data_IF_930222055447
#
_entry.id   IF_930222055447
#
_cell.length_a   1.000
_cell.length_b   1.000
_cell.length_c   1.000
_cell.angle_alpha   90.00
_cell.angle_beta   90.00
_cell.angle_gamma   90.00
#
_symmetry.space_group_name_H-M   'P 1'
#
loop_
_entity.id
_entity.type
_entity.pdbx_description
1 polymer ?
#
# COMPACT_ATOMS: atom_id res chain seq x y z
N UNK A 1 -7.27 -6.99 23.34
CA UNK A 1 -6.70 -6.64 21.95
C UNK A 1 -5.53 -7.81 22.25
N UNK A 2 -4.64 -7.69 23.27
CA UNK A 2 -3.38 -8.53 23.32
C UNK A 2 -3.19 -10.10 22.89
N UNK A 3 -4.21 -11.11 23.14
CA UNK A 3 -4.22 -12.34 23.15
C UNK A 3 -4.38 -12.81 21.31
N UNK A 4 -5.42 -11.71 20.63
CA UNK A 4 -5.94 -11.72 19.41
C UNK A 4 -4.72 -11.06 18.28
N UNK A 5 -4.08 -10.45 19.19
CA UNK A 5 -3.20 -9.79 17.97
C UNK A 5 -1.43 -10.40 18.57
N UNK A 6 -1.33 -10.93 19.63
CA UNK A 6 -0.18 -11.99 19.71
C UNK A 6 -0.72 -13.41 18.89
N UNK A 7 -1.47 -13.68 18.94
CA UNK A 7 -1.91 -15.11 17.95
C UNK A 7 -1.05 -14.76 16.89
N UNK A 8 -2.10 -13.52 15.79
CA UNK A 8 -1.83 -13.77 14.68
C UNK A 8 -0.13 -13.27 14.09
N UNK A 9 0.15 -12.77 14.90
CA UNK A 9 1.86 -12.18 15.12
C UNK A 9 2.58 -13.28 15.12
N UNK A 10 2.11 -14.31 16.03
CA UNK A 10 2.58 -15.68 16.31
C UNK A 10 2.63 -16.28 15.05
N UNK A 11 1.52 -16.26 14.51
CA UNK A 11 1.26 -16.98 12.91
C UNK A 11 2.01 -16.16 11.71
N UNK A 12 1.85 -15.02 11.60
CA UNK A 12 2.78 -14.45 10.46
C UNK A 12 4.36 -15.04 11.14
N UNK A 13 5.01 -14.45 12.25
CA UNK A 13 6.24 -15.30 12.57
C UNK A 13 7.02 -16.74 12.09
N UNK A 14 5.62 -17.35 12.78
CA UNK A 14 5.82 -19.06 12.32
C UNK A 14 5.67 -18.79 11.00
N UNK A 15 5.43 -18.42 9.45
CA UNK A 15 5.08 -18.53 8.52
C UNK A 15 6.06 -18.21 7.78
N UNK A 16 6.60 -17.08 8.49
CA UNK A 16 8.16 -16.59 8.12
C UNK A 16 9.44 -17.43 8.01
N UNK A 17 9.03 -17.85 9.65
CA UNK A 17 10.28 -18.93 9.55
C UNK A 17 10.25 -20.20 9.45
N UNK A 18 9.10 -20.73 8.76
CA UNK A 18 9.06 -21.88 7.92
C UNK A 18 9.52 -21.44 6.43
N UNK A 19 8.97 -20.36 6.10
CA UNK A 19 9.26 -19.86 4.88
C UNK A 19 10.77 -20.08 4.65
N UNK A 20 12.02 -19.23 5.72
CA UNK A 20 12.68 -18.78 6.19
C UNK A 20 13.87 -20.33 5.94
N UNK A 21 13.25 -21.26 6.50
CA UNK A 21 13.45 -22.66 6.96
C UNK A 21 14.02 -23.45 5.44
N UNK A 22 12.40 -23.03 4.40
CA UNK A 22 12.13 -23.58 3.04
C UNK A 22 13.53 -23.19 2.22
N UNK A 23 13.46 -21.87 2.39
CA UNK A 23 14.36 -21.04 1.48
C UNK A 23 15.77 -21.72 1.69
N UNK A 24 16.24 -21.54 3.16
CA UNK A 24 17.49 -22.19 3.36
C UNK A 24 18.18 -23.90 2.84
N UNK A 25 16.82 -23.94 2.98
CA UNK A 25 17.16 -25.79 2.19
C UNK A 25 17.34 -25.79 1.01
N UNK A 26 16.14 -25.23 0.18
CA UNK A 26 16.59 -25.17 -1.44
C UNK A 26 17.80 -24.21 -1.61
N UNK A 27 18.11 -23.12 -0.57
CA UNK A 27 19.70 -22.60 -1.15
C UNK A 27 20.73 -23.90 -0.78
N UNK A 28 20.45 -24.37 -0.26
CA UNK A 28 21.85 -25.61 -0.08
C UNK A 28 21.47 -26.95 -1.16
N UNK A 29 20.62 -26.98 -1.80
CA UNK A 29 20.01 -27.76 -2.96
C UNK A 29 19.87 -27.25 -4.21
N UNK A 30 20.15 -26.10 -4.26
CA UNK A 30 20.38 -25.61 -5.89
C UNK A 30 21.90 -25.50 -6.07
N UNK A 31 22.12 -25.78 -7.25
CA UNK A 31 23.12 -26.05 -8.00
C UNK A 31 23.58 -25.87 -8.94
N UNK A 32 22.08 -25.59 -10.08
CA UNK A 32 22.11 -25.13 -11.44
C UNK A 32 22.15 -23.70 -10.86
N UNK A 33 22.78 -22.85 -11.95
CA UNK A 33 23.20 -20.72 -12.00
C UNK A 33 21.68 -20.26 -12.04
N UNK A 34 20.57 -20.77 -12.61
CA UNK A 34 19.11 -20.54 -12.84
C UNK A 34 18.56 -20.53 -11.28
N UNK A 35 18.93 -21.94 -10.95
CA UNK A 35 18.40 -22.00 -9.69
C UNK A 35 18.66 -21.27 -8.21
N UNK A 36 19.86 -20.92 -8.51
CA UNK A 36 20.59 -20.31 -7.40
C UNK A 36 20.21 -18.92 -7.74
N UNK A 37 19.98 -18.31 -8.62
CA UNK A 37 19.50 -16.94 -8.73
C UNK A 37 18.01 -16.72 -8.27
N UNK A 38 17.30 -17.68 -8.58
CA UNK A 38 15.62 -17.96 -8.26
C UNK A 38 15.56 -17.80 -6.71
N UNK A 39 16.64 -18.88 -5.86
CA UNK A 39 16.61 -19.14 -4.56
C UNK A 39 17.29 -17.60 -3.95
N UNK A 40 18.27 -17.38 -4.17
CA UNK A 40 18.85 -15.89 -3.85
C UNK A 40 17.27 -14.82 -4.10
N UNK A 41 16.46 -14.21 -5.22
CA UNK A 41 15.93 -13.56 -5.43
C UNK A 41 14.58 -13.61 -3.82
N UNK A 42 14.27 -15.38 -4.24
CA UNK A 42 13.54 -16.11 -3.00
C UNK A 42 13.88 -15.71 -1.84
N UNK A 43 15.21 -15.94 -1.00
CA UNK A 43 15.68 -15.06 0.27
C UNK A 43 15.97 -14.03 0.56
N UNK A 44 15.84 -13.27 -0.44
CA UNK A 44 15.93 -11.83 -0.57
C UNK A 44 14.83 -11.15 -0.06
N UNK A 45 13.64 -11.34 -1.07
CA UNK A 45 12.09 -11.63 -0.45
C UNK A 45 11.69 -11.33 1.03
N UNK A 46 12.03 -12.94 1.47
CA UNK A 46 12.07 -13.38 3.03
C UNK A 46 12.43 -12.08 4.14
N UNK A 47 14.04 -11.81 3.53
CA UNK A 47 14.11 -10.88 4.78
C UNK A 47 13.48 -9.57 4.29
N UNK A 48 13.16 -9.14 3.27
CA UNK A 48 12.10 -7.95 3.52
C UNK A 48 11.16 -8.10 4.09
N UNK A 49 10.74 -9.02 3.79
CA UNK A 49 9.20 -9.68 5.26
C UNK A 49 9.40 -9.19 5.91
N UNK A 50 9.88 -9.88 6.88
CA UNK A 50 10.87 -9.73 8.14
C UNK A 50 10.82 -8.51 8.90
N UNK A 51 11.98 -7.61 8.05
CA UNK A 51 11.62 -6.11 8.39
C UNK A 51 11.00 -5.47 8.26
N UNK A 52 9.38 -5.83 7.08
CA UNK A 52 8.81 -5.27 7.15
C UNK A 52 7.57 -5.40 8.19
N UNK A 53 7.52 -6.59 8.91
CA UNK A 53 6.62 -7.20 10.13
C UNK A 53 7.30 -6.59 11.10
N UNK A 54 8.65 -6.40 11.70
CA UNK A 54 9.29 -6.08 12.00
C UNK A 54 9.22 -4.69 13.07
N UNK A 55 9.06 -3.71 11.40
CA UNK A 55 8.78 -2.33 11.66
C UNK A 55 7.37 -2.04 12.02
N UNK A 56 6.43 -2.41 11.49
CA UNK A 56 5.18 -2.32 11.57
C UNK A 56 4.38 -3.24 12.70
N UNK A 57 4.91 -3.93 13.18
CA UNK A 57 4.51 -4.68 14.66
C UNK A 57 5.04 -3.92 15.49
N UNK A 58 6.61 -3.70 15.76
CA UNK A 58 7.17 -2.97 16.47
C UNK A 58 6.32 -1.15 17.00
N UNK A 59 5.61 -0.63 15.42
CA UNK A 59 5.25 0.74 15.47
C UNK A 59 3.75 0.46 15.92
N UNK A 60 2.85 -0.76 16.04
CA UNK A 60 1.27 -1.24 16.57
C UNK A 60 1.82 -1.20 17.77
N UNK A 61 2.74 -2.04 18.76
CA UNK A 61 3.11 -2.18 19.80
C UNK A 61 3.68 -0.98 20.74
N UNK A 62 4.38 0.45 20.33
CA UNK A 62 4.73 1.47 20.49
C UNK A 62 3.11 2.27 20.75
N UNK A 63 2.40 2.12 19.40
CA UNK A 63 0.18 2.83 19.77
C UNK A 63 0.80 3.38 18.83
N UNK A 64 -0.50 3.90 18.63
CA UNK A 64 -1.19 4.51 17.53
C UNK A 64 -0.45 6.09 16.92
N UNK A 65 0.40 6.96 17.99
CA UNK A 65 1.21 7.84 17.30
C UNK A 65 2.61 7.20 16.40
N UNK A 66 2.85 6.26 16.60
CA UNK A 66 4.26 5.64 16.09
C UNK A 66 3.53 5.14 15.01
N UNK A 67 2.50 4.29 14.69
CA UNK A 67 2.29 3.84 13.45
C UNK A 67 1.72 5.44 12.02
N UNK A 68 0.75 6.63 13.13
CA UNK A 68 1.05 7.44 11.99
C UNK A 68 2.22 8.35 11.83
N UNK A 69 2.90 8.16 12.70
CA UNK A 69 4.65 8.83 12.24
C UNK A 69 5.09 7.74 11.53
N UNK A 70 5.06 6.23 11.06
CA UNK A 70 5.68 5.23 10.10
C UNK A 70 4.80 5.68 9.06
N UNK A 71 3.71 5.98 8.92
CA UNK A 71 2.93 6.46 7.77
C UNK A 71 2.93 7.42 7.16
N UNK A 72 3.25 8.57 7.74
CA UNK A 72 3.98 9.64 7.25
C UNK A 72 5.25 9.50 6.36
N UNK A 73 6.27 8.71 7.47
CA UNK A 73 7.35 8.60 6.48
C UNK A 73 7.23 7.51 5.11
N UNK A 74 6.09 6.85 5.07
CA UNK A 74 6.35 5.88 4.24
C UNK A 74 5.56 6.93 2.88
N UNK A 75 4.53 7.65 3.41
CA UNK A 75 3.93 8.57 2.09
C UNK A 75 5.32 9.79 2.06
N UNK A 76 6.01 10.10 2.89
CA UNK A 76 7.04 11.24 2.44
C UNK A 76 8.16 10.44 1.29
N UNK A 77 8.37 9.15 1.61
CA UNK A 77 9.42 8.16 0.75
C UNK A 77 8.97 8.12 -0.68
N UNK A 78 7.52 7.63 -0.53
CA UNK A 78 6.55 7.13 -1.73
C UNK A 78 6.12 8.44 -2.68
N UNK A 79 6.01 9.77 -2.03
CA UNK A 79 6.07 10.98 -2.63
C UNK A 79 7.38 11.34 -3.47
N UNK A 80 8.68 11.03 -2.81
CA UNK A 80 9.65 11.27 -2.94
C UNK A 80 10.23 10.74 -4.68
N UNK A 81 9.74 9.33 -4.45
CA UNK A 81 9.87 8.45 -5.52
C UNK A 81 9.27 8.69 -6.85
N UNK A 82 7.77 9.27 -6.35
CA UNK A 82 6.54 9.33 -7.51
C UNK A 82 7.31 10.85 -7.80
N UNK A 83 7.60 11.81 -7.19
CA UNK A 83 7.98 12.71 -7.85
C UNK A 83 9.58 13.01 -8.28
N UNK A 84 10.75 12.05 -8.19
CA UNK A 84 11.27 11.77 -9.14
C UNK A 84 11.34 11.48 -10.06
N UNK A 85 10.62 10.25 -10.73
CA UNK A 85 10.22 9.75 -12.07
C UNK A 85 9.00 11.14 -12.86
N UNK A 86 8.26 11.71 -12.05
CA UNK A 86 7.55 12.50 -12.68
C UNK A 86 8.26 13.66 -13.48
N UNK A 87 7.64 14.41 -14.57
CA UNK A 87 8.31 16.21 -15.04
C UNK A 87 7.76 16.55 -14.05
N UNK A 88 8.61 17.72 -14.18
CA UNK A 88 8.36 18.58 -13.53
C UNK A 88 8.86 19.75 -13.72
N UNK A 89 9.14 20.96 -13.83
CA UNK A 89 9.12 22.35 -14.33
C UNK A 89 9.59 23.40 -13.03
N UNK A 90 10.48 24.40 -13.70
CA UNK A 90 10.57 25.30 -12.63
C UNK A 90 9.52 25.83 -11.47
N UNK A 91 8.55 26.41 -12.42
CA UNK A 91 7.26 26.82 -12.27
C UNK A 91 6.57 25.99 -11.43
N UNK A 92 6.45 24.66 -11.00
CA UNK A 92 6.25 23.47 -9.83
C UNK A 92 6.82 23.74 -8.93
N UNK A 93 8.08 24.05 -8.74
CA UNK A 93 8.78 24.18 -7.57
C UNK A 93 8.54 24.61 -6.12
N UNK A 94 7.59 25.48 -5.90
CA UNK A 94 6.76 26.04 -4.86
C UNK A 94 6.04 25.15 -4.84
N UNK A 95 4.41 24.44 -5.18
CA UNK A 95 3.74 23.55 -5.30
C UNK A 95 4.62 22.17 -4.69
N UNK A 96 5.34 21.53 -5.37
CA UNK A 96 6.25 20.60 -4.82
C UNK A 96 6.78 20.96 -3.18
N UNK A 97 7.49 21.86 -3.09
CA UNK A 97 7.71 22.46 -1.37
C UNK A 97 6.74 22.38 -1.06
N UNK A 98 5.62 22.50 -0.88
CA UNK A 98 4.45 22.79 -0.38
C UNK A 98 3.63 21.76 -0.22
N UNK A 99 4.02 20.54 -1.10
CA UNK A 99 3.29 19.07 -0.97
C UNK A 99 4.15 18.89 -0.02
N UNK A 100 5.81 18.67 0.13
CA UNK A 100 6.02 17.84 0.98
C UNK A 100 6.38 18.55 2.72
N UNK A 101 6.38 19.59 2.41
CA UNK A 101 7.11 20.68 4.15
C UNK A 101 5.77 20.79 4.55
N UNK A 102 4.54 21.17 3.79
CA UNK A 102 3.36 22.12 4.61
C UNK A 102 1.86 20.66 4.36
N UNK A 103 1.76 20.75 2.79
CA UNK A 103 0.36 19.52 3.07
C UNK A 103 0.67 18.14 3.40
N UNK A 104 1.38 17.61 3.45
CA UNK A 104 1.64 16.87 4.17
C UNK A 104 1.83 16.54 5.74
N UNK A 105 3.16 16.91 5.90
CA UNK A 105 2.64 17.57 7.47
C UNK A 105 1.45 17.93 8.35
N UNK A 106 0.36 18.65 7.75
CA UNK A 106 -0.65 18.81 8.38
C UNK A 106 -1.65 17.74 8.10
N UNK A 107 -1.72 17.23 6.60
CA UNK A 107 -2.40 15.87 6.61
C UNK A 107 -2.27 14.82 7.93
N UNK A 108 -1.07 14.63 8.39
CA UNK A 108 -1.00 13.76 9.45
C UNK A 108 -0.71 14.40 10.38
N UNK A 109 -0.91 15.73 10.83
CA UNK A 109 -0.96 16.05 11.57
C UNK A 109 -2.40 16.39 12.47
N UNK A 110 -3.82 16.48 11.01
CA UNK A 110 -5.04 16.52 11.18
C UNK A 110 -5.24 14.92 11.55
N UNK A 111 -4.98 13.86 11.17
CA UNK A 111 -4.66 12.71 11.73
C UNK A 111 -4.53 12.56 12.91
N UNK A 112 -3.16 12.57 13.34
CA UNK A 112 -3.00 12.64 14.83
C UNK A 112 -3.86 13.42 16.41
N UNK A 113 -5.06 14.13 15.39
CA UNK A 113 -5.38 15.15 16.28
C UNK A 113 -7.13 14.28 15.84
N UNK A 114 -7.15 13.46 15.45
CA UNK A 114 -8.42 13.28 14.88
C UNK A 114 -9.36 14.08 14.49
N UNK A 115 -9.04 14.89 13.86
CA UNK A 115 -9.69 15.82 13.04
C UNK A 115 -10.86 15.42 11.34
N UNK A 116 -11.59 14.34 11.71
CA UNK A 116 -11.93 13.37 10.26
C UNK A 116 -12.62 14.28 9.12
N UNK A 117 -12.92 15.34 9.69
CA UNK A 117 -13.76 16.35 8.82
C UNK A 117 -13.07 17.04 7.76
N UNK A 118 -11.68 17.50 8.52
CA UNK A 118 -11.23 18.08 8.01
C UNK A 118 -9.83 17.47 7.45
N UNK A 119 -9.19 17.13 7.93
CA UNK A 119 -8.74 15.29 7.42
C UNK A 119 -9.05 14.65 6.17
N UNK A 120 -10.62 14.44 5.82
CA UNK A 120 -11.38 14.21 4.48
C UNK A 120 -11.01 15.31 3.45
N UNK A 121 -11.20 16.48 3.49
CA UNK A 121 -11.23 17.44 2.94
C UNK A 121 -10.44 17.84 2.29
N UNK A 122 -8.92 18.07 3.20
CA UNK A 122 -7.82 18.84 3.66
C UNK A 122 -7.13 18.80 1.67
N UNK A 123 -7.00 17.54 1.23
CA UNK A 123 -5.95 17.35 0.36
C UNK A 123 -6.96 16.95 -1.30
N UNK A 124 -8.11 17.07 -1.04
CA UNK A 124 -9.31 16.59 -2.07
C UNK A 124 -9.41 18.04 -2.39
N UNK A 125 -9.92 18.73 -1.37
CA UNK A 125 -10.75 20.31 -1.87
C UNK A 125 -9.60 21.17 -1.42
N UNK A 126 -8.68 21.82 -0.35
CA UNK A 126 -7.64 22.88 -0.08
C UNK A 126 -6.44 22.46 -0.90
N UNK A 127 -5.96 21.14 -0.92
CA UNK A 127 -5.33 21.45 -1.89
C UNK A 127 -4.77 21.18 -3.15
N UNK A 128 -5.90 20.77 -3.57
CA UNK A 128 -6.40 21.19 -4.73
C UNK A 128 -6.80 21.88 -5.44
N UNK A 129 -7.29 23.10 -4.79
CA UNK A 129 -7.45 24.47 -4.92
C UNK A 129 -5.99 25.25 -4.79
N UNK A 130 -5.49 24.94 -3.45
CA UNK A 130 -4.30 25.94 -3.51
C UNK A 130 -3.32 25.30 -4.44
N UNK A 131 -2.65 24.49 -4.63
CA UNK A 131 -1.60 24.26 -5.53
C UNK A 131 -1.23 24.62 -6.60
N UNK A 132 -2.45 24.64 -7.20
CA UNK A 132 -1.92 24.87 -8.59
C UNK A 132 -2.32 26.60 -8.47
N UNK A 133 -3.26 26.87 -7.58
CA UNK A 133 -3.69 28.58 -7.28
C UNK A 133 -1.75 29.36 -7.34
N UNK A 134 -1.15 28.38 -6.37
CA UNK A 134 0.13 29.11 -6.00
C UNK A 134 1.31 28.34 -7.23
N UNK A 135 0.98 27.80 -8.25
CA UNK A 135 1.49 27.26 -9.28
C UNK A 135 1.24 28.47 -10.61
N UNK A 136 0.36 29.16 -10.05
CA UNK A 136 -0.20 30.25 -11.32
C UNK A 136 0.74 31.59 -10.96
N UNK A 137 1.63 31.71 -9.94
CA UNK A 137 2.35 33.01 -9.23
C UNK A 137 3.75 32.83 -9.68
N UNK A 138 4.14 31.57 -10.55
CA UNK A 138 5.17 31.61 -11.18
C UNK A 138 5.10 32.25 -12.49
N UNK A 139 3.71 32.29 -13.28
CA UNK A 139 3.74 32.73 -14.69
C UNK A 139 3.54 31.65 -15.87
N UNK A 140 4.31 30.45 -15.32
CA UNK A 140 4.50 29.51 -16.37
C UNK A 140 3.38 28.96 -16.96
N UNK A 141 2.34 29.11 -18.13
CA UNK A 141 1.38 28.59 -18.92
C UNK A 141 1.60 26.99 -19.39
N UNK A 142 3.09 26.79 -19.65
CA UNK A 142 3.38 25.36 -20.31
C UNK A 142 2.95 23.97 -19.79
N UNK A 143 1.97 23.57 -20.50
CA UNK A 143 0.81 21.97 -20.04
C UNK A 143 1.13 21.98 -18.28
N UNK A 144 0.14 23.17 -18.29
CA UNK A 144 0.19 23.86 -16.69
C UNK A 144 -0.87 22.87 -15.96
N UNK A 145 -2.11 22.63 -16.85
CA UNK A 145 -3.17 21.57 -16.64
C UNK A 145 -2.39 20.02 -16.22
N UNK A 146 -1.64 19.68 -17.03
CA UNK A 146 -1.03 17.92 -17.09
C UNK A 146 -0.14 18.45 -15.43
N UNK A 147 0.33 19.41 -15.51
CA UNK A 147 1.60 19.90 -14.18
C UNK A 147 0.92 19.74 -13.01
N UNK A 148 -0.43 20.39 -13.04
CA UNK A 148 -1.10 20.80 -11.60
C UNK A 148 -1.82 19.31 -11.32
N UNK A 149 -2.54 18.64 -12.92
CA UNK A 149 -2.95 17.32 -12.24
C UNK A 149 -1.98 15.98 -11.93
N UNK A 150 -0.87 15.91 -12.55
CA UNK A 150 0.31 15.17 -11.86
C UNK A 150 0.54 15.86 -10.34
N UNK A 151 0.53 16.50 -9.77
CA UNK A 151 0.61 17.38 -8.52
C UNK A 151 -0.18 16.83 -7.53
N UNK A 152 -1.57 16.97 -8.16
CA UNK A 152 -2.69 16.35 -7.49
C UNK A 152 -2.57 15.01 -7.26
N UNK A 153 -2.54 14.39 -8.54
CA UNK A 153 -2.56 12.72 -8.66
C UNK A 153 -1.70 12.12 -7.71
N UNK A 154 -0.12 12.87 -7.48
CA UNK A 154 0.75 12.53 -6.57
C UNK A 154 0.15 12.46 -5.22
N UNK A 155 -0.14 13.65 -4.97
CA UNK A 155 -0.68 13.80 -3.47
C UNK A 155 -1.59 12.46 -3.36
N UNK A 156 -2.98 12.81 -3.83
CA UNK A 156 -3.79 11.48 -3.79
C UNK A 156 -3.45 10.38 -3.63
N UNK A 157 -2.18 10.13 -4.26
CA UNK A 157 -1.95 8.38 -4.47
C UNK A 157 -1.05 8.28 -3.08
N UNK A 158 -0.31 9.05 -2.69
CA UNK A 158 1.01 8.74 -2.24
C UNK A 158 1.23 9.51 -0.72
N UNK A 159 -0.24 10.18 -0.65
CA UNK A 159 -0.36 10.89 0.90
C UNK A 159 -1.61 10.71 1.47
N UNK A 160 -2.56 11.41 0.42
CA UNK A 160 -4.25 11.30 1.15
C UNK A 160 -4.37 9.81 1.24
N UNK A 161 -4.15 8.80 0.14
CA UNK A 161 -4.73 7.26 -0.18
C UNK A 161 -4.25 6.49 1.13
N UNK A 162 -2.55 6.29 1.02
CA UNK A 162 -1.62 6.07 1.70
C UNK A 162 -2.21 6.15 3.42
N UNK A 163 -2.40 7.60 3.83
CA UNK A 163 -2.49 7.77 5.38
C UNK A 163 -4.41 7.06 5.69
N UNK A 164 -5.11 6.63 4.80
CA UNK A 164 -6.28 6.11 4.92
C UNK A 164 -5.78 5.00 5.94
N UNK A 165 -4.73 4.27 5.43
CA UNK A 165 -4.24 2.95 6.35
C UNK A 165 -4.21 3.31 7.71
N UNK A 166 -3.56 4.37 8.39
CA UNK A 166 -3.56 4.66 9.43
C UNK A 166 -4.55 5.61 9.99
N UNK A 167 -5.49 5.89 9.29
CA UNK A 167 -6.50 6.44 9.45
C UNK A 167 -7.96 5.33 10.46
N UNK A 168 -7.31 4.25 9.98
CA UNK A 168 -8.13 2.92 10.62
C UNK A 168 -8.44 3.04 12.11
N UNK A 169 -7.50 3.86 12.98
CA UNK A 169 -7.24 4.14 14.07
C UNK A 169 -8.48 5.15 14.72
N UNK A 170 -8.44 5.76 14.15
CA UNK A 170 -9.27 7.00 14.64
C UNK A 170 -10.91 6.59 14.74
N UNK A 171 -11.47 5.76 13.88
CA UNK A 171 -12.65 4.48 13.89
C UNK A 171 -12.62 3.93 15.27
N UNK A 172 -14.09 4.15 15.54
CA UNK A 172 -14.66 3.45 16.71
C UNK A 172 -15.31 2.11 16.86
N UNK A 173 -14.79 0.99 16.74
CA UNK A 173 -15.94 -0.27 16.47
C UNK A 173 -16.06 -0.95 17.76
N UNK A 174 -16.61 -1.87 17.17
CA UNK A 174 -16.90 -3.01 18.78
C UNK A 174 -15.25 -3.55 18.87
N UNK A 175 -14.64 -3.72 17.51
CA UNK A 175 -13.35 -4.74 17.68
C UNK A 175 -11.98 -3.46 17.52
N UNK A 176 -11.09 -3.55 18.48
CA UNK A 176 -10.41 -2.45 18.78
C UNK A 176 -9.82 -2.38 17.09
N UNK A 177 -9.41 -1.08 16.82
CA UNK A 177 -8.87 -0.38 15.23
C UNK A 177 -7.14 -0.77 15.15
N UNK A 178 -6.72 -1.07 15.57
CA UNK A 178 -5.35 -1.63 15.20
C UNK A 178 -5.21 -2.90 14.43
N UNK A 179 -6.73 -3.89 15.25
CA UNK A 179 -6.60 -5.00 14.21
C UNK A 179 -7.51 -4.88 12.94
N UNK A 180 -8.16 -3.95 12.54
CA UNK A 180 -8.73 -3.43 11.25
C UNK A 180 -7.64 -3.28 10.43
N UNK A 181 -6.43 -2.73 11.02
CA UNK A 181 -5.72 -2.27 10.13
C UNK A 181 -4.65 -3.39 9.90
N UNK A 182 -4.40 -4.34 10.69
CA UNK A 182 -3.83 -5.44 10.76
C UNK A 182 -4.32 -6.25 9.54
N UNK A 183 -5.68 -6.42 9.48
CA UNK A 183 -6.72 -6.89 8.73
C UNK A 183 -6.58 -6.86 7.25
N UNK A 184 -6.56 -5.29 7.34
CA UNK A 184 -6.12 -4.55 5.96
C UNK A 184 -4.85 -4.64 5.02
N UNK A 185 -3.82 -4.94 5.80
CA UNK A 185 -2.48 -5.32 5.37
C UNK A 185 -2.53 -6.84 4.94
N UNK A 186 -3.13 -7.49 5.91
CA UNK A 186 -2.15 -8.89 5.72
C UNK A 186 -3.07 -9.67 4.84
N UNK A 187 -4.92 -8.83 4.18
CA UNK A 187 -5.43 -9.22 2.91
C UNK A 187 -4.65 -8.85 1.97
N UNK A 188 -4.26 -7.46 1.65
CA UNK A 188 -3.70 -7.08 0.66
C UNK A 188 -2.69 -7.73 0.63
N UNK A 189 -1.90 -8.18 1.24
CA UNK A 189 -0.47 -8.67 1.35
C UNK A 189 -0.48 -10.12 0.90
N UNK A 190 -1.36 -10.81 1.35
CA UNK A 190 -1.16 -12.05 0.89
C UNK A 190 -2.20 -12.23 -0.64
N UNK A 191 -2.74 -11.25 -1.25
CA UNK A 191 -3.76 -10.95 -2.36
C UNK A 191 -2.52 -11.14 -3.34
N UNK A 192 -1.53 -9.91 -3.28
CA UNK A 192 -0.53 -9.83 -3.79
C UNK A 192 0.60 -11.04 -3.67
N UNK A 193 0.64 -11.92 -2.71
CA UNK A 193 1.57 -12.81 -3.24
C UNK A 193 0.59 -14.19 -3.42
N UNK A 194 -0.35 -14.30 -3.46
CA UNK A 194 -1.17 -15.52 -4.06
C UNK A 194 -1.20 -15.20 -5.48
N UNK A 195 -1.58 -14.06 -5.21
CA UNK A 195 -1.56 -13.58 -7.29
C UNK A 195 -0.60 -14.01 -7.82
N UNK A 196 0.77 -13.79 -7.48
CA UNK A 196 2.51 -13.95 -7.98
C UNK A 196 2.21 -15.74 -8.39
N UNK A 197 1.73 -16.38 -7.15
CA UNK A 197 1.88 -17.86 -6.91
C UNK A 197 0.86 -18.35 -7.93
N UNK A 198 -0.31 -18.25 -7.68
CA UNK A 198 -1.29 -18.57 -8.70
C UNK A 198 -0.75 -18.48 -10.32
N UNK A 199 -0.57 -17.41 -10.41
CA UNK A 199 0.36 -16.52 -11.77
C UNK A 199 1.46 -17.17 -12.43
N UNK A 200 1.97 -17.96 -11.65
CA UNK A 200 3.42 -18.46 -11.46
C UNK A 200 3.03 -20.20 -12.17
N UNK A 201 1.95 -20.25 -11.21
CA UNK A 201 1.78 -22.33 -11.23
C UNK A 201 0.83 -22.47 -12.34
N UNK A 202 -0.20 -21.50 -12.73
CA UNK A 202 -1.27 -21.89 -13.20
C UNK A 202 -1.31 -20.60 -14.51
N UNK A 203 -0.25 -19.43 -14.80
CA UNK A 203 -0.60 -18.61 -15.98
C UNK A 203 -0.86 -18.54 -17.09
N UNK A 204 -1.81 -18.94 -17.57
CA UNK A 204 -1.78 -18.87 -19.40
C UNK A 204 -2.01 -17.61 -19.53
N UNK A 205 -2.85 -17.23 -19.48
CA UNK A 205 -3.66 -15.49 -19.92
C UNK A 205 -3.19 -14.83 -19.22
N UNK A 206 -2.61 -13.96 -19.73
CA UNK A 206 -1.90 -12.61 -19.41
C UNK A 206 -2.92 -11.21 -19.59
N UNK A 207 -3.01 -10.51 -18.06
CA UNK A 207 -4.17 -9.67 -18.18
C UNK A 207 -4.12 -8.64 -19.56
N UNK A 208 -2.72 -7.92 -19.02
CA UNK A 208 -1.91 -7.12 -20.18
C UNK A 208 -0.81 -6.61 -19.90
N UNK A 209 -0.55 -7.48 -21.04
CA UNK A 209 1.51 -7.17 -21.54
C UNK A 209 2.04 -6.19 -21.10
N UNK A 210 1.30 -5.19 -21.73
CA UNK A 210 1.83 -3.49 -21.45
C UNK A 210 1.94 -3.14 -20.23
N UNK A 211 1.01 -3.14 -19.66
CA UNK A 211 0.93 -2.47 -18.15
C UNK A 211 1.72 -3.49 -17.32
N UNK A 212 1.13 -4.73 -17.17
CA UNK A 212 2.32 -5.53 -16.27
C UNK A 212 2.25 -7.17 -16.43
N UNK A 213 3.66 -7.45 -17.65
CA UNK A 213 4.09 -8.80 -18.33
C UNK A 213 3.05 -9.92 -17.29
N UNK A 214 3.53 -9.56 -15.78
CA UNK A 214 3.74 -10.81 -15.04
C UNK A 214 2.37 -11.09 -14.31
N UNK A 215 1.20 -10.02 -14.38
CA UNK A 215 0.25 -10.47 -13.82
C UNK A 215 -0.79 -11.10 -15.04
N UNK A 216 -1.53 -12.26 -14.34
CA UNK A 216 -2.18 -13.49 -15.42
C UNK A 216 -3.64 -13.30 -14.70
N UNK A 217 -4.74 -13.69 -15.80
CA UNK A 217 -5.93 -14.07 -15.39
C UNK A 217 -6.43 -14.59 -14.06
N UNK A 218 -5.58 -16.27 -14.34
CA UNK A 218 -5.45 -16.97 -13.36
C UNK A 218 -4.96 -16.46 -11.88
N UNK A 219 -4.20 -15.87 -12.15
CA UNK A 219 -3.59 -15.20 -10.72
C UNK A 219 -4.05 -14.21 -9.71
N UNK A 220 -4.89 -13.82 -10.90
CA UNK A 220 -6.21 -12.68 -10.24
C UNK A 220 -7.88 -13.46 -9.67
N UNK A 221 -7.93 -14.66 -10.70
CA UNK A 221 -9.00 -15.14 -10.05
C UNK A 221 -8.76 -16.38 -8.87
N UNK A 222 -7.84 -16.56 -9.13
CA UNK A 222 -7.24 -17.84 -8.01
C UNK A 222 -6.41 -17.03 -6.72
N UNK A 223 -5.79 -16.32 -6.68
CA UNK A 223 -4.76 -15.73 -5.98
C UNK A 223 -5.77 -14.97 -4.75
N UNK A 224 -6.89 -13.98 -5.97
CA UNK A 224 -7.82 -13.36 -5.56
C UNK A 224 -8.99 -14.04 -4.25
N UNK A 225 -9.45 -14.57 -4.95
CA UNK A 225 -9.98 -16.04 -4.20
C UNK A 225 -9.49 -16.43 -2.91
N UNK A 226 -8.41 -17.13 -3.27
CA UNK A 226 -7.54 -17.29 -1.99
C UNK A 226 -7.36 -15.88 -1.11
N UNK A 227 -6.82 -15.30 -1.24
CA UNK A 227 -7.39 -14.00 -0.47
C UNK A 227 -8.61 -13.70 0.35
N UNK A 228 -9.11 -13.74 -0.33
CA UNK A 228 -10.91 -13.35 -0.10
C UNK A 228 -10.81 -14.43 0.98
N UNK A 229 -10.74 -15.69 0.89
CA UNK A 229 -11.05 -16.80 1.54
C UNK A 229 -10.07 -16.73 3.11
N UNK A 230 -8.77 -16.31 2.84
CA UNK A 230 -8.31 -15.76 4.29
C UNK A 230 -8.94 -14.18 4.79
N UNK A 231 -9.36 -13.74 4.08
CA UNK A 231 -9.69 -12.53 5.28
C UNK A 231 -11.24 -12.76 5.54
N UNK A 232 -12.09 -13.70 4.97
CA UNK A 232 -13.14 -14.45 5.51
C UNK A 232 -12.91 -15.23 6.75
N UNK A 233 -12.04 -15.87 6.86
CA UNK A 233 -11.28 -16.69 8.03
C UNK A 233 -10.95 -16.09 9.29
N UNK A 234 -10.40 -14.61 8.98
CA UNK A 234 -9.85 -13.71 9.16
C UNK A 234 -10.88 -12.70 10.51
N UNK A 235 -12.01 -13.16 9.98
CA UNK A 235 -13.32 -12.20 10.10
C UNK A 235 -13.06 -12.19 11.97
N UNK A 236 -12.85 -12.83 12.86
CA UNK A 236 -13.05 -12.31 14.33
C UNK A 236 -11.86 -10.89 14.73
N UNK A 237 -11.04 -10.60 13.52
CA UNK A 237 -10.10 -9.25 13.61
C UNK A 237 -10.81 -8.15 13.77
N UNK A 238 -12.55 -8.20 13.05
CA UNK A 238 -13.11 -7.34 12.73
C UNK A 238 -14.09 -6.98 13.12
N UNK A 239 -15.39 -6.11 13.47
CA UNK A 239 -16.52 -6.17 13.45
C UNK A 239 -17.90 -6.96 12.36
N UNK A 240 -17.14 -7.49 11.52
CA UNK A 240 -17.37 -8.11 10.52
C UNK A 240 -18.32 -9.77 11.26
N UNK A 241 -19.53 -9.83 10.10
CA UNK A 241 -19.85 -11.05 10.09
C UNK A 241 -19.15 -11.70 9.20
N UNK A 242 -18.88 -13.05 9.16
CA UNK A 242 -17.93 -13.78 8.01
C UNK A 242 -18.45 -13.60 6.89
N UNK A 243 -19.56 -13.11 6.42
CA UNK A 243 -20.31 -12.75 4.66
C UNK A 243 -19.72 -11.33 4.69
N UNK A 244 -19.62 -10.56 5.61
CA UNK A 244 -19.12 -8.97 5.75
C UNK A 244 -17.73 -9.13 5.42
N UNK A 245 -17.42 -10.02 5.63
CA UNK A 245 -15.75 -10.49 5.74
C UNK A 245 -15.00 -10.78 4.65
N UNK A 246 -16.09 -11.56 3.93
CA UNK A 246 -15.64 -11.41 2.52
C UNK A 246 -16.24 -10.78 1.87
N UNK A 247 -17.44 -10.10 1.50
CA UNK A 247 -17.67 -8.85 0.67
C UNK A 247 -16.40 -7.49 0.91
N UNK A 248 -15.98 -7.56 2.43
CA UNK A 248 -15.00 -6.42 2.35
C UNK A 248 -13.75 -6.67 1.80
N UNK A 249 -13.01 -7.70 2.00
CA UNK A 249 -11.86 -8.61 1.52
C UNK A 249 -11.89 -8.70 0.10
N UNK A 250 -13.50 -8.90 -0.68
CA UNK A 250 -13.43 -8.82 -2.27
C UNK A 250 -12.93 -7.19 -2.78
N UNK A 251 -13.56 -6.34 -1.88
CA UNK A 251 -13.32 -4.91 -2.26
C UNK A 251 -11.91 -4.99 -2.07
N UNK A 252 -11.24 -4.94 -0.92
CA UNK A 252 -9.81 -5.10 -0.38
C UNK A 252 -9.04 -5.31 -2.13
N UNK A 253 -9.25 -6.50 -2.07
CA UNK A 253 -8.53 -7.63 -3.56
C UNK A 253 -8.89 -7.22 -4.63
N UNK A 254 -9.69 -6.46 -5.25
CA UNK A 254 -10.47 -5.55 -6.39
C UNK A 254 -9.59 -4.52 -5.98
N UNK A 255 -9.34 -3.42 -5.30
CA UNK A 255 -8.99 -2.24 -5.21
C UNK A 255 -7.40 -2.25 -5.09
N UNK A 256 -6.99 -3.22 -4.47
CA UNK A 256 -5.65 -3.76 -4.68
C UNK A 256 -4.94 -3.94 -6.05
N UNK A 257 -5.75 -4.77 -6.53
CA UNK A 257 -5.16 -5.23 -8.12
C UNK A 257 -5.37 -3.71 -8.89
N UNK A 258 -6.01 -2.98 -8.80
CA UNK A 258 -6.34 -2.26 -9.73
C UNK A 258 -5.39 -1.25 -9.31
N UNK A 259 -4.96 -0.79 -8.23
CA UNK A 259 -3.91 -0.36 -7.12
C UNK A 259 -2.52 -0.13 -8.30
N UNK A 260 -2.17 -1.37 -8.27
CA UNK A 260 -0.54 -1.93 -8.69
C UNK A 260 -0.98 -2.29 -9.94
N UNK A 261 -1.79 -1.97 -10.60
CA UNK A 261 -2.06 -2.26 -12.07
C UNK A 261 -2.34 -0.87 -12.77
N UNK A 262 -2.78 0.23 -12.10
CA UNK A 262 -2.44 1.87 -12.08
C UNK A 262 -1.48 2.48 -12.08
N UNK A 263 -0.69 1.74 -11.00
CA UNK A 263 0.47 2.70 -10.71
C UNK A 263 1.86 1.64 -11.66
N UNK A 264 2.11 0.96 -11.82
CA UNK A 264 2.53 -0.16 -12.75
C UNK A 264 1.57 0.92 -14.45
N UNK A 265 0.95 0.91 -14.77
CA UNK A 265 0.68 2.06 -16.12
C UNK A 265 1.12 3.23 -16.10
N UNK A 266 1.37 3.94 -14.77
CA UNK A 266 1.75 4.99 -14.40
C UNK A 266 3.51 5.39 -14.60
N UNK A 267 3.70 4.09 -14.07
CA UNK A 267 5.16 3.55 -14.57
C UNK A 267 5.40 3.63 -15.84
N UNK A 268 4.86 2.77 -16.68
CA UNK A 268 5.24 2.52 -18.26
C UNK A 268 5.29 3.91 -19.02
N UNK A 269 4.17 4.65 -18.60
CA UNK A 269 3.89 6.15 -19.41
C UNK A 269 5.37 7.03 -18.99
N UNK A 270 5.60 6.69 -18.11
CA UNK A 270 6.78 7.37 -17.50
C UNK A 270 8.35 6.66 -17.94
N UNK A 271 8.02 5.48 -18.61
CA UNK A 271 9.36 5.04 -19.56
C UNK A 271 10.15 4.46 -18.07
N UNK A 272 9.72 4.01 -16.94
CA UNK A 272 10.22 3.28 -15.81
C UNK A 272 10.03 2.47 -15.80
N UNK A 273 10.38 1.45 -15.14
CA UNK A 273 10.22 -0.05 -14.47
C UNK A 273 9.69 0.12 -13.14
N UNK A 274 10.49 0.67 -11.90
CA UNK A 274 10.00 0.46 -10.83
C UNK A 274 10.01 2.33 -10.20
N UNK A 275 9.69 2.32 -9.37
CA UNK A 275 9.26 3.81 -8.91
C UNK A 275 11.04 4.56 -7.90
N UNK A 276 11.42 3.19 -7.46
CA UNK A 276 13.14 3.52 -6.62
C UNK A 276 13.83 2.34 -6.42
N UNK A 277 15.00 2.81 -5.79
CA UNK A 277 15.51 1.25 -5.74
C UNK A 277 16.18 1.14 -3.77
N UNK A 278 15.25 2.13 -2.83
CA UNK A 278 15.04 1.70 -1.96
C UNK A 278 15.34 0.73 -1.26
N UNK A 279 14.75 -0.42 -1.39
CA UNK A 279 14.42 -1.77 -0.66
C UNK A 279 15.09 -2.99 -2.05
N UNK A 280 15.94 -3.66 -1.31
CA UNK A 280 16.97 -4.53 -2.17
C UNK A 280 16.40 -5.69 -2.61
N UNK A 281 16.58 -5.89 -4.15
CA UNK A 281 15.49 -6.72 -4.32
C UNK A 281 13.77 -6.43 -4.83
N UNK A 282 13.21 -5.47 -3.97
CA UNK A 282 12.03 -5.02 -3.99
C UNK A 282 11.06 -3.85 -4.29
N UNK A 283 12.31 -2.83 -5.07
CA UNK A 283 12.10 -1.58 -6.29
C UNK A 283 11.90 -1.03 -4.76
N UNK A 284 10.78 0.35 -5.10
CA UNK A 284 10.82 1.61 -4.02
C UNK A 284 9.45 1.09 -2.71
N UNK A 285 9.81 2.51 -2.03
CA UNK A 285 8.60 1.95 -1.36
C UNK A 285 6.91 2.23 -1.83
N UNK A 286 7.03 2.84 -2.59
CA UNK A 286 5.61 3.06 -3.85
C UNK A 286 5.39 1.99 -4.42
N UNK A 287 6.26 0.64 -5.00
CA UNK A 287 6.41 -0.23 -5.53
C UNK A 287 5.62 -1.28 -4.06
N UNK A 288 5.86 -1.24 -3.02
CA UNK A 288 5.15 -1.86 -2.01
C UNK A 288 3.78 -1.55 -1.43
N UNK A 289 3.58 -0.50 -1.36
CA UNK A 289 2.51 0.19 -0.98
C UNK A 289 1.01 0.53 -2.23
N UNK A 290 1.77 -0.18 -4.09
CA UNK A 290 0.43 0.07 -4.37
C UNK A 290 -0.64 -0.51 -4.75
N UNK A 291 -0.66 -1.60 -4.04
CA UNK A 291 -2.30 -1.83 -3.93
C UNK A 291 -2.96 -1.59 -2.49
N UNK A 292 -2.35 -0.50 -1.55
CA UNK A 292 -2.43 -0.26 -0.26
C UNK A 292 -3.16 1.10 -0.76
N UNK A 293 -2.58 1.61 -1.89
CA UNK A 293 -3.15 3.03 -2.49
C UNK A 293 -4.38 3.12 -2.58
N UNK A 294 -4.81 1.72 -3.10
CA UNK A 294 -6.34 2.01 -3.48
C UNK A 294 -7.15 1.43 -2.50
N UNK A 295 -6.95 0.34 -1.68
CA UNK A 295 -7.92 -0.67 -0.75
C UNK A 295 -7.97 0.24 0.32
N UNK A 296 -6.99 0.90 0.90
CA UNK A 296 -7.28 1.40 2.17
C UNK A 296 -8.22 2.62 2.08
N UNK A 297 -8.27 3.62 1.62
CA UNK A 297 -9.73 4.68 1.15
C UNK A 297 -10.61 3.65 1.13
N UNK A 298 -10.58 3.10 0.34
CA UNK A 298 -12.20 2.39 0.17
C UNK A 298 -12.86 1.52 1.42
N UNK A 299 -11.63 0.68 1.99
CA UNK A 299 -11.63 -0.11 3.38
C UNK A 299 -12.02 1.05 4.33
N UNK A 300 -11.40 1.96 4.82
CA UNK A 300 -11.39 2.44 6.03
C UNK A 300 -13.10 3.41 5.45
N UNK A 301 -13.22 4.05 4.41
CA UNK A 301 -15.34 4.49 4.15
C UNK A 301 -15.66 3.56 4.47
N UNK A 302 -16.04 2.02 4.34
CA UNK A 302 -16.69 1.08 4.41
C UNK A 302 -16.82 0.87 5.52
N UNK A 303 -15.70 0.76 6.45
CA UNK A 303 -15.60 0.31 7.94
C UNK A 303 -16.35 1.79 8.97
N UNK A 304 -16.40 2.82 8.32
CA UNK A 304 -16.90 4.20 8.42
C UNK A 304 -18.05 4.55 8.54
N UNK A 305 -18.91 3.99 7.74
CA UNK A 305 -20.03 4.58 7.05
C UNK A 305 -20.82 3.63 8.12
N UNK A 306 -20.44 1.94 8.20
CA UNK A 306 -21.48 1.02 8.05
C UNK A 306 -21.16 -0.28 9.60
N UNK A 307 -20.35 0.49 10.09
CA UNK A 307 -19.91 -0.28 11.13
C UNK A 307 -18.81 0.21 12.40
N UNK A 308 -18.93 1.62 11.98
CA UNK A 308 -18.92 2.67 13.60
C UNK A 308 -19.47 3.26 13.95
N UNK A 309 -19.61 2.95 15.70
CA UNK A 309 -20.90 3.69 16.29
C UNK A 309 -21.19 5.25 16.78
#
# INVERSE_FOLDING_TARGET
MTSLFSLVLAAILALLAAASAIGFILQRRATEPGSVATVHNLNARIRSWWIMVAIFGGAILLGDTAVVILFALLSFMALREFWTLTPSRRGDHLALFLSFFVVLPVHYVLLGTLWYGLFAIFIPVYAFLILPAVATLTGDVNEFLARSARVQWGLMLTVYSISHAPALLMLQTDTPSALLLVYLVIVVQLSDVFQYVWGKLLGKHRFSPNISPSKTLEGLIGGGASAILVGTLLYRLTPFSPLQAAAVSTVIVVAGFFGGFVLSAIKRDLNAKDWGYVIEGHGGVLDRLDSITFAAPLFFHIVRYWFTT
#
